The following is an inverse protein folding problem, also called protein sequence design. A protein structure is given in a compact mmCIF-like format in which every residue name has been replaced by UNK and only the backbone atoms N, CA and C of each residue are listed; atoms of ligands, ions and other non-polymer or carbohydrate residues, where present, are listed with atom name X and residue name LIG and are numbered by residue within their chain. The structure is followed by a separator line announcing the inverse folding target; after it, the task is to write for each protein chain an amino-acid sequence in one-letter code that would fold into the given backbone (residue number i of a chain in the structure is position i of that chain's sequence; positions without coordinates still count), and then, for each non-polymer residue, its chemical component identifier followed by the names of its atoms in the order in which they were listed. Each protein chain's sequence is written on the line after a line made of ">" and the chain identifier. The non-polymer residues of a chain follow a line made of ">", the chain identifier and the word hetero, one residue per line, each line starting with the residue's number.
data_IF_303042676252
#
_entry.id   IF_303042676252
#
_cell.length_a   1.000
_cell.length_b   1.000
_cell.length_c   1.000
_cell.angle_alpha   90.00
_cell.angle_beta   90.00
_cell.angle_gamma   90.00
#
_symmetry.space_group_name_H-M   'P 1'
#
loop_
_entity.id
_entity.type
_entity.pdbx_description
1 polymer ?
#
# COMPACT_ATOMS: atom_id res chain seq x y z
N UNK A 1 48.24 45.93 -30.24
CA UNK A 1 48.08 44.99 -30.39
C UNK A 1 46.71 44.93 -30.57
N UNK A 2 46.53 43.88 -31.73
CA UNK A 2 45.45 43.38 -32.59
C UNK A 2 44.28 42.35 -31.86
N UNK A 3 43.40 42.58 -32.04
CA UNK A 3 41.81 41.68 -32.42
C UNK A 3 40.44 42.41 -31.97
N UNK A 4 39.63 42.69 -32.54
CA UNK A 4 38.37 43.27 -32.55
C UNK A 4 37.20 42.04 -31.95
N UNK A 5 35.81 42.28 -31.96
CA UNK A 5 34.90 41.30 -30.86
C UNK A 5 34.37 40.60 -31.57
N UNK A 6 33.65 39.16 -31.27
CA UNK A 6 32.96 38.46 -31.87
C UNK A 6 31.22 38.23 -30.92
N UNK A 7 30.46 38.64 -31.65
CA UNK A 7 29.29 38.31 -31.62
C UNK A 7 29.08 36.85 -31.68
N UNK A 8 27.83 36.43 -31.17
CA UNK A 8 27.53 34.96 -31.06
C UNK A 8 26.47 34.65 -30.49
N UNK A 9 24.89 35.26 -30.24
CA UNK A 9 23.64 34.28 -30.27
C UNK A 9 23.19 33.24 -30.84
N UNK A 10 22.96 31.92 -29.61
CA UNK A 10 22.15 30.76 -30.06
C UNK A 10 21.45 30.22 -28.87
N UNK A 11 20.39 30.61 -28.60
CA UNK A 11 19.32 29.37 -28.40
C UNK A 11 19.17 28.59 -29.03
N UNK A 12 18.54 27.31 -28.42
CA UNK A 12 18.27 26.42 -27.17
C UNK A 12 19.29 25.23 -27.22
N UNK A 13 18.71 24.55 -26.07
CA UNK A 13 18.76 22.81 -25.97
C UNK A 13 17.99 22.25 -24.90
N UNK A 14 16.84 21.76 -25.73
CA UNK A 14 15.77 21.19 -24.68
C UNK A 14 16.59 19.82 -23.77
N UNK A 15 17.42 20.07 -22.90
CA UNK A 15 17.48 18.64 -22.30
C UNK A 15 16.38 17.78 -21.52
N UNK A 16 16.23 16.96 -22.22
CA UNK A 16 15.34 15.66 -22.05
C UNK A 16 15.89 14.99 -20.61
N UNK A 17 15.99 15.47 -19.81
CA UNK A 17 16.78 14.94 -18.26
C UNK A 17 15.46 13.39 -18.31
N UNK A 18 15.70 12.30 -18.76
CA UNK A 18 15.73 11.21 -18.94
C UNK A 18 14.48 10.77 -17.56
N UNK A 19 13.40 10.10 -17.74
CA UNK A 19 12.75 9.18 -16.71
C UNK A 19 13.79 8.22 -16.05
N UNK A 20 14.78 7.87 -15.07
CA UNK A 20 14.66 7.09 -14.37
C UNK A 20 14.07 6.31 -14.02
N UNK A 21 13.39 4.97 -14.80
CA UNK A 21 12.53 3.98 -15.35
C UNK A 21 13.80 2.86 -13.85
N UNK A 22 13.26 2.97 -12.21
CA UNK A 22 13.78 2.47 -11.33
C UNK A 22 12.83 0.75 -11.60
N UNK A 23 13.65 0.19 -12.03
CA UNK A 23 13.15 -1.37 -13.13
C UNK A 23 13.05 -2.28 -12.55
N UNK A 24 12.52 -1.90 -11.46
CA UNK A 24 12.14 -3.35 -10.13
C UNK A 24 10.70 -3.22 -9.43
N UNK A 25 9.88 -2.83 -9.88
CA UNK A 25 8.02 -3.18 -9.27
C UNK A 25 7.79 -3.57 -10.11
N UNK A 26 6.65 -4.53 -10.07
CA UNK A 26 5.98 -5.30 -10.41
C UNK A 26 4.94 -4.00 -11.24
N UNK A 27 4.81 -3.47 -12.44
CA UNK A 27 4.03 -2.93 -12.57
C UNK A 27 2.44 -3.48 -12.69
N UNK A 28 1.15 -3.09 -11.72
CA UNK A 28 0.33 -3.62 -11.58
C UNK A 28 -0.41 -3.47 -13.43
N UNK A 29 -0.57 -4.57 -13.86
CA UNK A 29 -1.31 -4.72 -15.29
C UNK A 29 -2.83 -4.24 -14.86
N UNK A 30 -3.16 -3.04 -14.32
CA UNK A 30 -4.81 -2.92 -13.90
C UNK A 30 -5.20 -2.78 -15.03
N UNK A 31 -6.26 -4.05 -15.44
CA UNK A 31 -7.10 -4.60 -16.20
C UNK A 31 -8.58 -4.02 -15.25
N UNK A 32 -9.11 -3.14 -15.64
CA UNK A 32 -10.25 -2.57 -15.63
C UNK A 32 -10.60 -1.54 -14.41
N UNK A 33 -9.83 -0.46 -14.42
CA UNK A 33 -10.50 0.94 -13.23
C UNK A 33 -12.01 0.93 -13.47
N UNK A 34 -12.89 0.66 -12.75
CA UNK A 34 -14.56 1.50 -12.87
C UNK A 34 -13.94 2.69 -11.63
N UNK A 35 -14.44 3.70 -12.16
CA UNK A 35 -14.70 4.59 -11.33
C UNK A 35 -15.94 5.33 -11.35
N UNK A 36 -16.67 5.13 -9.68
CA UNK A 36 -17.96 5.88 -9.80
C UNK A 36 -17.79 7.20 -9.05
N UNK A 37 -18.73 8.36 -9.63
CA UNK A 37 -18.72 9.66 -9.46
C UNK A 37 -19.91 9.64 -8.46
N UNK A 38 -19.51 10.32 -7.30
CA UNK A 38 -20.89 10.79 -6.44
C UNK A 38 -20.55 12.43 -6.57
N UNK A 39 -21.54 12.98 -7.56
CA UNK A 39 -22.09 14.73 -7.54
C UNK A 39 -22.93 14.69 -6.57
N UNK A 40 -22.48 15.57 -5.56
CA UNK A 40 -23.13 16.37 -4.08
C UNK A 40 -22.24 18.09 -3.86
N UNK A 41 -22.94 18.69 -3.98
CA UNK A 41 -23.18 20.36 -4.00
C UNK A 41 -21.99 20.89 -2.85
N UNK A 42 -21.43 22.31 -3.41
CA UNK A 42 -21.12 22.79 -2.63
C UNK A 42 -21.08 22.61 -0.74
N UNK A 43 -19.65 22.40 -0.67
CA UNK A 43 -18.88 23.01 0.72
C UNK A 43 -17.40 22.14 0.44
N UNK A 44 -15.82 22.43 -0.19
CA UNK A 44 -15.10 21.62 -0.48
C UNK A 44 -15.11 20.43 -0.18
N UNK A 45 -15.96 19.74 -0.83
CA UNK A 45 -16.31 18.27 0.28
C UNK A 45 -15.30 17.50 -0.65
N UNK A 46 -14.45 16.85 0.31
CA UNK A 46 -13.51 16.04 -0.38
C UNK A 46 -14.39 14.82 -1.20
N UNK A 47 -13.71 14.98 -2.08
CA UNK A 47 -14.69 14.25 -3.42
C UNK A 47 -13.98 12.27 -3.56
N UNK A 48 -15.03 11.75 -2.69
CA UNK A 48 -14.71 10.59 -2.91
C UNK A 48 -14.58 9.53 -4.19
N UNK A 49 -13.65 8.89 -5.02
CA UNK A 49 -14.26 7.59 -5.97
C UNK A 49 -13.78 6.20 -5.08
N UNK A 50 -14.61 5.16 -5.79
CA UNK A 50 -14.36 4.30 -5.54
C UNK A 50 -13.71 3.52 -6.89
N UNK A 51 -12.47 2.82 -6.55
CA UNK A 51 -12.27 1.93 -7.52
C UNK A 51 -11.99 0.32 -7.20
N UNK A 52 -12.91 -0.81 -8.20
CA UNK A 52 -12.51 -2.30 -7.93
C UNK A 52 -11.45 -2.56 -8.85
N UNK A 53 -10.71 -3.08 -7.70
CA UNK A 53 -9.78 -4.13 -9.08
C UNK A 53 -9.63 -5.70 -8.60
N UNK A 54 -9.40 -6.01 -9.73
CA UNK A 54 -9.25 -7.56 -9.86
C UNK A 54 -8.34 -8.34 -10.00
N UNK A 55 -7.62 -8.78 -9.56
CA UNK A 55 -6.30 -10.06 -9.88
C UNK A 55 -6.90 -11.03 -9.96
N UNK A 56 -5.99 -12.07 -11.25
CA UNK A 56 -5.59 -13.25 -11.05
C UNK A 56 -5.10 -14.21 -10.53
N UNK A 57 -5.34 -15.32 -10.38
CA UNK A 57 -4.45 -16.11 -9.49
C UNK A 57 -2.85 -16.10 -9.19
N UNK A 58 -2.80 -15.88 -10.93
CA UNK A 58 -1.17 -15.67 -11.36
C UNK A 58 -0.77 -14.50 -10.85
N UNK A 59 -1.13 -13.48 -10.84
CA UNK A 59 -0.92 -12.11 -10.74
C UNK A 59 -0.71 -12.27 -8.63
N UNK A 60 -1.75 -12.74 -7.93
CA UNK A 60 -1.75 -13.13 -6.77
C UNK A 60 -0.46 -14.10 -6.36
N UNK A 61 -0.27 -15.25 -7.27
CA UNK A 61 1.10 -15.85 -6.90
C UNK A 61 2.34 -15.01 -7.13
N UNK A 62 2.01 -14.52 -7.81
CA UNK A 62 3.71 -13.45 -8.28
C UNK A 62 3.61 -12.21 -6.98
N UNK A 63 2.53 -11.79 -6.95
CA UNK A 63 2.95 -10.77 -5.46
C UNK A 63 2.95 -11.55 -4.13
N UNK A 64 2.59 -13.11 -3.99
CA UNK A 64 2.82 -13.38 -2.77
C UNK A 64 4.67 -13.80 -2.78
N UNK A 65 4.93 -14.23 -4.25
CA UNK A 65 6.02 -14.20 -3.99
C UNK A 65 7.09 -13.47 -4.21
N UNK A 66 7.04 -12.01 -4.69
CA UNK A 66 7.57 -10.94 -4.62
C UNK A 66 8.00 -10.30 -3.16
N UNK A 67 6.57 -11.15 -2.01
CA UNK A 67 6.28 -10.16 -0.79
C UNK A 67 6.80 -11.65 0.09
N UNK A 68 7.95 -12.37 -0.43
CA UNK A 68 8.13 -13.62 0.20
C UNK A 68 9.98 -12.66 1.15
N UNK A 69 9.81 -12.73 2.70
CA UNK A 69 10.82 -12.24 3.32
C UNK A 69 11.96 -13.57 3.09
N UNK A 70 13.20 -13.21 2.59
CA UNK A 70 14.62 -14.38 2.24
C UNK A 70 14.91 -14.91 4.01
N UNK A 71 14.40 -16.22 3.82
CA UNK A 71 14.57 -16.85 4.92
C UNK A 71 13.39 -17.33 5.97
N UNK A 72 12.18 -16.59 5.57
CA UNK A 72 10.70 -16.67 6.00
C UNK A 72 9.75 -17.52 5.50
N UNK A 73 8.71 -17.82 6.11
CA UNK A 73 7.22 -18.10 5.39
C UNK A 73 6.48 -17.15 4.38
N UNK A 74 6.08 -17.98 3.35
CA UNK A 74 5.45 -17.23 2.32
C UNK A 74 4.08 -16.46 3.09
N UNK A 75 4.17 -14.78 2.74
CA UNK A 75 2.78 -14.72 3.07
C UNK A 75 1.67 -14.87 2.98
N UNK A 76 0.34 -14.97 3.18
CA UNK A 76 -0.60 -15.03 2.83
C UNK A 76 -1.31 -14.44 1.57
N UNK A 77 -2.04 -15.06 0.54
CA UNK A 77 -2.41 -13.82 -0.42
C UNK A 77 -3.09 -12.60 0.34
N UNK A 78 -4.29 -12.90 1.10
CA UNK A 78 -4.67 -11.34 1.89
C UNK A 78 -3.01 -10.62 2.38
N UNK A 79 -2.31 -10.38 2.99
CA UNK A 79 -1.09 -10.28 3.42
C UNK A 79 -0.42 -9.28 2.57
N UNK A 80 -0.17 -10.50 1.22
CA UNK A 80 0.61 -9.65 0.45
C UNK A 80 -0.01 -8.66 -0.24
N UNK A 81 -1.28 -9.09 -0.53
CA UNK A 81 -2.17 -8.27 -1.36
C UNK A 81 -2.38 -6.32 -0.73
N UNK A 82 -2.68 -6.91 0.98
CA UNK A 82 -2.74 -5.49 1.77
C UNK A 82 -1.21 -4.46 2.06
N UNK A 83 0.01 -5.25 1.43
CA UNK A 83 1.52 -4.88 1.63
C UNK A 83 1.18 -3.87 0.41
N UNK A 84 0.86 -4.89 -0.68
CA UNK A 84 0.62 -4.34 -2.07
C UNK A 84 -0.06 -2.97 -2.22
N UNK A 85 -1.45 -2.54 -1.69
CA UNK A 85 -2.22 -1.91 -1.78
C UNK A 85 -1.60 -0.47 -0.56
N UNK A 86 -1.24 -0.84 0.65
CA UNK A 86 -0.66 -0.19 1.73
C UNK A 86 0.47 0.83 1.19
N UNK A 87 1.53 0.04 0.15
CA UNK A 87 2.84 0.73 -0.37
C UNK A 87 2.00 1.87 -1.58
N UNK A 88 1.50 1.11 -2.46
CA UNK A 88 0.60 2.27 -3.60
C UNK A 88 0.35 3.25 -2.96
N UNK A 89 -0.79 2.92 -2.11
CA UNK A 89 -1.53 4.59 -1.24
C UNK A 89 -0.54 5.33 -0.51
N UNK A 90 0.66 4.31 -0.02
CA UNK A 90 1.75 5.47 0.73
C UNK A 90 2.44 6.13 -0.55
N UNK A 91 2.67 5.61 -1.47
CA UNK A 91 2.98 6.22 -2.60
C UNK A 91 2.57 7.51 -3.08
N UNK A 92 1.48 7.18 -3.53
CA UNK A 92 0.17 8.00 -4.03
C UNK A 92 0.34 9.36 -2.89
N UNK A 93 0.37 9.03 -1.66
CA UNK A 93 0.10 10.34 -1.18
C UNK A 93 1.16 10.63 -0.70
N UNK A 94 2.40 10.50 -1.59
CA UNK A 94 4.10 11.73 -1.74
C UNK A 94 4.57 11.48 -0.23
N UNK A 95 4.02 10.26 0.73
CA UNK A 95 4.82 10.20 1.79
C UNK A 95 6.47 10.17 1.60
N UNK A 96 6.94 10.97 2.38
CA UNK A 96 8.42 11.24 2.95
C UNK A 96 8.96 10.82 3.47
N UNK A 97 8.17 10.30 4.53
CA UNK A 97 9.13 9.93 5.82
C UNK A 97 8.66 8.08 5.91
N UNK A 98 8.72 7.25 5.14
CA UNK A 98 8.09 6.01 4.95
C UNK A 98 6.43 6.10 4.59
N UNK A 99 6.07 4.73 5.15
CA UNK A 99 4.88 4.60 4.79
C UNK A 99 3.43 5.31 5.76
N UNK A 100 2.85 5.18 4.98
CA UNK A 100 1.49 5.80 5.95
C UNK A 100 0.84 5.01 7.32
N UNK A 101 0.25 5.34 7.86
CA UNK A 101 -0.19 4.40 8.78
C UNK A 101 -1.84 3.94 8.79
N UNK A 102 -1.85 2.77 8.38
CA UNK A 102 -3.01 1.57 8.25
C UNK A 102 -3.84 1.26 9.51
N UNK A 103 -4.27 0.58 9.40
CA UNK A 103 -5.18 -0.42 10.06
C UNK A 103 -5.62 -1.67 9.67
N UNK A 104 -5.55 -3.19 10.22
CA UNK A 104 -6.20 -4.12 9.90
C UNK A 104 -7.26 -4.88 10.63
N UNK A 105 -8.30 -5.09 9.86
CA UNK A 105 -8.88 -6.19 10.88
C UNK A 105 -8.98 -7.28 10.90
N UNK A 106 -9.12 -7.82 12.38
CA UNK A 106 -8.78 -8.99 12.48
C UNK A 106 -10.12 -9.94 13.59
N UNK A 107 -10.32 -11.25 12.67
CA UNK A 107 -11.01 -12.14 13.36
C UNK A 107 -11.16 -12.34 14.54
N UNK A 108 -11.67 -11.66 15.76
CA UNK A 108 -11.41 -12.60 17.09
C UNK A 108 -12.53 -13.33 17.53
N UNK A 109 -13.54 -13.94 16.86
CA UNK A 109 -13.88 -15.05 17.28
C UNK A 109 -12.86 -16.65 17.68
N UNK A 110 -11.96 -17.26 17.42
CA UNK A 110 -10.76 -17.69 17.79
C UNK A 110 -10.61 -17.68 19.44
N UNK A 111 -9.72 -16.15 19.38
CA UNK A 111 -9.85 -16.06 20.72
C UNK A 111 -11.07 -15.57 21.88
N UNK A 112 -12.07 -15.21 21.59
CA UNK A 112 -12.86 -15.34 22.51
C UNK A 112 -13.84 -16.96 22.51
N UNK A 113 -13.31 -17.95 21.75
CA UNK A 113 -14.49 -19.34 21.91
C UNK A 113 -15.37 -18.82 20.85
N UNK A 114 -15.44 -17.93 19.97
CA UNK A 114 -16.97 -17.72 19.51
C UNK A 114 -17.26 -18.70 18.22
N UNK A 115 -18.24 -19.54 18.21
CA UNK A 115 -18.17 -20.43 16.41
C UNK A 115 -17.94 -19.52 15.48
N UNK A 116 -17.62 -19.79 14.63
CA UNK A 116 -17.77 -19.41 12.80
C UNK A 116 -19.23 -19.10 12.45
N UNK A 117 -20.28 -19.74 13.12
CA UNK A 117 -21.41 -18.94 12.95
C UNK A 117 -21.95 -18.04 14.17
N UNK A 118 -21.07 -17.61 15.02
CA UNK A 118 -21.56 -16.73 15.29
C UNK A 118 -22.25 -14.94 15.01
N UNK A 119 -23.00 -14.98 14.77
CA UNK A 119 -23.85 -13.84 14.05
C UNK A 119 -23.12 -12.29 14.53
N UNK A 120 -22.80 -11.77 15.37
CA UNK A 120 -22.57 -10.23 16.12
C UNK A 120 -21.15 -10.01 15.85
N UNK A 121 -20.78 -9.04 16.08
CA UNK A 121 -19.47 -8.36 15.82
C UNK A 121 -18.81 -9.15 16.15
N UNK A 122 -17.25 -9.34 16.05
CA UNK A 122 -16.08 -9.94 16.66
C UNK A 122 -14.77 -9.30 16.26
N UNK A 123 -14.96 -8.35 15.38
CA UNK A 123 -13.50 -8.15 14.52
C UNK A 123 -13.16 -7.08 15.79
N UNK A 124 -11.54 -7.01 15.37
CA UNK A 124 -11.09 -6.10 16.37
C UNK A 124 -10.14 -5.22 15.34
N UNK A 125 -9.77 -3.95 15.25
CA UNK A 125 -8.51 -3.15 14.12
C UNK A 125 -7.21 -3.07 15.27
N UNK A 126 -6.52 -3.62 14.34
CA UNK A 126 -4.80 -3.22 14.65
C UNK A 126 -4.50 -2.31 13.85
N UNK A 127 -3.57 -1.63 14.90
CA UNK A 127 -3.15 -0.40 14.13
C UNK A 127 -1.49 -0.66 13.28
N UNK A 128 -1.02 -0.65 11.90
CA UNK A 128 -0.15 -0.82 12.14
C UNK A 128 0.85 0.48 11.43
N UNK A 129 1.92 0.49 12.32
CA UNK A 129 2.26 1.96 11.96
C UNK A 129 3.61 2.33 10.85
N UNK A 130 3.40 3.10 9.89
CA UNK A 130 4.27 3.19 8.36
C UNK A 130 5.52 3.22 8.46
N UNK A 131 6.28 4.15 9.69
CA UNK A 131 7.28 4.67 9.84
C UNK A 131 8.71 4.04 9.34
N UNK A 132 8.24 2.68 9.91
CA UNK A 132 8.95 1.72 10.29
C UNK A 132 9.08 0.97 8.50
N UNK A 133 8.67 0.91 7.75
CA UNK A 133 8.75 0.52 6.25
C UNK A 133 9.28 1.53 5.39
N UNK A 134 10.08 0.61 4.50
CA UNK A 134 10.80 1.57 3.78
C UNK A 134 9.91 1.72 2.35
N UNK A 135 10.05 2.18 1.38
CA UNK A 135 8.95 2.44 0.26
C UNK A 135 9.80 1.53 -0.47
N UNK A 136 8.75 0.45 -1.20
CA UNK A 136 9.60 -0.45 -2.44
C UNK A 136 9.80 -1.97 -1.25
N UNK A 137 9.79 -1.74 -0.18
CA UNK A 137 10.07 -3.27 0.67
C UNK A 137 8.63 -3.75 0.57
N UNK A 138 7.98 -4.90 -0.33
CA UNK A 138 7.28 -5.60 -0.09
C UNK A 138 7.14 -6.66 1.02
N UNK A 139 8.33 -6.97 0.99
CA UNK A 139 8.43 -8.65 2.05
C UNK A 139 8.66 -7.55 3.73
N UNK A 140 9.24 -6.46 3.84
CA UNK A 140 8.67 -6.02 4.95
C UNK A 140 7.05 -5.25 5.57
N UNK A 141 6.60 -4.92 4.61
CA UNK A 141 5.24 -4.10 4.05
C UNK A 141 3.87 -6.06 4.79
N UNK A 142 4.16 -6.64 3.85
CA UNK A 142 4.11 -7.84 4.22
C UNK A 142 4.06 -8.87 5.78
N UNK A 143 5.13 -8.50 6.05
CA UNK A 143 5.47 -9.13 7.62
C UNK A 143 4.94 -8.06 8.43
N UNK A 144 4.89 -6.62 8.64
CA UNK A 144 4.32 -5.76 9.24
C UNK A 144 2.65 -5.88 9.26
N UNK A 145 1.98 -6.45 7.89
CA UNK A 145 0.22 -6.85 8.45
C UNK A 145 0.76 -7.98 8.85
N UNK A 146 1.45 -9.15 8.35
CA UNK A 146 1.10 -10.18 9.40
C UNK A 146 1.40 -10.29 10.57
N UNK A 147 2.30 -9.51 11.11
CA UNK A 147 2.45 -8.81 12.74
C UNK A 147 1.33 -8.27 13.22
N UNK A 148 0.68 -7.87 12.72
CA UNK A 148 -0.74 -7.11 12.89
C UNK A 148 -1.79 -8.04 13.22
N UNK A 149 -1.79 -8.97 12.21
CA UNK A 149 -2.43 -9.96 12.29
C UNK A 149 -2.04 -11.06 13.01
N UNK A 150 -1.14 -11.08 13.96
CA UNK A 150 -1.08 -12.11 14.85
C UNK A 150 -2.48 -12.17 16.05
N UNK A 151 -2.89 -13.37 16.11
CA UNK A 151 -4.04 -13.37 17.00
C UNK A 151 -4.04 -12.77 18.00
N UNK A 152 -4.59 -12.09 18.16
CA UNK A 152 -5.12 -11.09 19.55
C UNK A 152 -5.32 -11.97 20.45
N UNK A 153 -4.87 -12.30 21.83
CA UNK A 153 -5.17 -13.20 22.66
C UNK A 153 -6.27 -12.85 23.88
N UNK A 154 -7.10 -13.68 24.29
CA UNK A 154 -8.27 -13.34 24.80
C UNK A 154 -8.08 -12.09 25.82
N UNK A 155 -6.85 -11.70 27.00
CA UNK A 155 -6.48 -10.90 27.38
C UNK A 155 -6.86 -9.56 26.34
N UNK A 156 -6.17 -9.51 25.55
CA UNK A 156 -5.69 -8.49 24.26
C UNK A 156 -7.21 -7.88 23.90
N UNK A 157 -8.07 -9.20 23.43
CA UNK A 157 -9.56 -8.25 22.60
C UNK A 157 -10.64 -7.87 24.06
N UNK A 158 -10.26 -8.75 25.31
CA UNK A 158 -11.02 -8.58 26.68
C UNK A 158 -10.50 -6.82 26.76
N UNK A 159 -9.47 -6.24 26.38
CA UNK A 159 -9.08 -5.01 27.46
C UNK A 159 -8.66 -4.08 26.25
N UNK A 160 -9.78 -4.41 24.96
CA UNK A 160 -10.73 -3.28 24.24
C UNK A 160 -11.76 -3.16 24.62
N UNK A 161 -12.52 -4.02 25.43
CA UNK A 161 -13.98 -3.97 25.80
C UNK A 161 -14.34 -3.32 27.16
N UNK A 162 -13.48 -2.97 28.23
CA UNK A 162 -13.55 -2.39 28.92
C UNK A 162 -12.99 -1.19 29.18
#
# INVERSE_FOLDING_TARGET
>A
MQLSPRTGSLTPDIGTSETETLKNVPELNVRNVRINHSTASSKSQRRFNTAAFTSTDETVRSIVDDSCPVGGDAPTAFQALAALFWASISRAKGSTRGMVDISVCVDTRGALGLSKSFFGNALAFNGVPGGGVEEGRLDMAAKAVADAMINLDKPDVMGLIE
#
